data_IF_392977299701
#
_entry.id   IF_392977299701
#
_cell.length_a   1.000
_cell.length_b   1.000
_cell.length_c   1.000
_cell.angle_alpha   90.00
_cell.angle_beta   90.00
_cell.angle_gamma   90.00
#
_symmetry.space_group_name_H-M   'P 1'
#
loop_
_entity.id
_entity.type
_entity.pdbx_description
1 polymer ?
#
# COMPACT_ATOMS: atom_id res chain seq x y z
N UNK A 1 -32.45 7.23 -9.81
CA UNK A 1 -32.01 6.85 -9.20
C UNK A 1 -30.73 6.14 -8.48
N UNK A 2 -30.09 5.26 -9.46
CA UNK A 2 -28.90 4.58 -9.53
C UNK A 2 -28.13 5.78 -9.63
N UNK A 3 -27.76 6.54 -10.24
CA UNK A 3 -27.12 7.78 -10.54
C UNK A 3 -26.92 8.89 -9.13
N UNK A 4 -26.99 8.81 -8.20
CA UNK A 4 -27.45 9.57 -6.87
C UNK A 4 -26.67 8.64 -5.90
N UNK A 5 -27.45 7.62 -5.76
CA UNK A 5 -26.55 6.53 -4.73
C UNK A 5 -24.94 6.62 -5.02
N UNK A 6 -24.60 6.62 -6.13
CA UNK A 6 -23.03 6.70 -7.04
C UNK A 6 -22.53 7.97 -6.55
N UNK A 7 -23.42 9.12 -6.50
CA UNK A 7 -22.88 10.19 -6.15
C UNK A 7 -22.78 10.73 -4.70
N UNK A 8 -23.75 9.88 -3.83
CA UNK A 8 -23.68 9.76 -1.91
C UNK A 8 -22.49 8.92 -1.32
N UNK A 9 -22.33 7.86 -2.54
CA UNK A 9 -21.08 6.84 -2.10
C UNK A 9 -19.56 7.63 -2.56
N UNK A 10 -19.57 8.30 -3.71
CA UNK A 10 -17.93 8.65 -3.85
C UNK A 10 -17.94 10.07 -2.71
N UNK A 11 -19.11 10.64 -2.54
CA UNK A 11 -18.36 11.92 -1.27
C UNK A 11 -18.45 11.01 -0.06
N UNK A 12 -18.43 9.86 0.69
CA UNK A 12 -18.38 9.32 1.53
C UNK A 12 -16.73 9.16 1.22
N UNK A 13 -16.90 8.32 0.22
CA UNK A 13 -15.45 8.09 -0.29
C UNK A 13 -13.81 9.07 -0.85
N UNK A 14 -14.58 10.42 -1.10
CA UNK A 14 -14.17 11.36 -0.84
C UNK A 14 -13.64 12.06 0.53
N UNK A 15 -14.46 11.86 1.40
CA UNK A 15 -13.89 12.19 2.96
C UNK A 15 -13.27 11.19 3.23
N UNK A 16 -13.14 9.99 3.06
CA UNK A 16 -12.37 9.00 3.91
C UNK A 16 -10.77 8.78 2.81
N UNK A 17 -10.54 9.34 1.48
CA UNK A 17 -9.37 9.30 0.78
C UNK A 17 -8.71 11.08 1.07
N UNK A 18 -9.13 11.48 2.09
CA UNK A 18 -8.59 12.53 2.33
C UNK A 18 -7.51 11.91 3.77
N UNK A 19 -7.96 11.27 4.83
CA UNK A 19 -7.50 10.97 5.63
C UNK A 19 -5.76 10.36 4.88
N UNK A 20 -5.88 9.36 4.05
CA UNK A 20 -4.66 9.34 3.35
C UNK A 20 -3.61 10.27 2.44
N UNK A 21 -4.31 10.95 2.52
CA UNK A 21 -3.67 12.50 1.94
C UNK A 21 -3.20 13.50 2.73
N UNK A 22 -2.98 13.35 4.40
CA UNK A 22 -2.45 13.65 5.25
C UNK A 22 -0.84 13.66 5.43
N UNK A 23 0.09 14.74 5.71
CA UNK A 23 1.40 14.76 5.43
C UNK A 23 1.69 14.14 6.89
N UNK A 24 1.21 14.50 7.85
CA UNK A 24 2.05 14.09 9.26
C UNK A 24 1.16 12.89 10.00
N UNK A 25 1.83 12.37 10.87
CA UNK A 25 1.10 11.12 11.70
C UNK A 25 -0.23 12.21 12.94
N UNK A 26 -0.13 13.31 12.90
CA UNK A 26 -0.51 13.97 13.84
C UNK A 26 -1.80 14.36 13.18
N UNK A 27 -1.43 14.95 12.43
CA UNK A 27 -2.74 15.39 11.33
C UNK A 27 -3.84 13.77 10.91
N UNK A 28 -3.45 12.83 10.47
CA UNK A 28 -3.84 11.96 10.39
C UNK A 28 -5.56 11.31 11.85
N UNK A 29 -4.21 11.54 12.85
CA UNK A 29 -4.72 11.23 14.28
C UNK A 29 -6.21 12.61 14.47
N UNK A 30 -5.98 13.79 13.89
CA UNK A 30 -6.64 14.62 14.05
C UNK A 30 -8.04 14.41 13.27
N UNK A 31 -7.65 13.76 12.12
CA UNK A 31 -8.54 13.58 11.00
C UNK A 31 -9.48 12.43 11.11
N UNK A 32 -8.56 11.21 11.79
CA UNK A 32 -9.42 9.69 12.88
C UNK A 32 -10.30 10.52 13.44
N UNK A 33 -10.14 11.59 14.75
CA UNK A 33 -11.39 11.64 15.28
C UNK A 33 -12.19 12.35 14.96
N UNK A 34 -12.12 13.41 13.91
CA UNK A 34 -13.15 14.30 13.26
C UNK A 34 -13.84 13.07 12.44
N UNK A 35 -13.37 12.00 11.83
CA UNK A 35 -14.09 11.00 11.04
C UNK A 35 -14.88 10.23 12.24
N UNK A 36 -14.45 10.07 13.34
CA UNK A 36 -15.33 9.52 14.60
C UNK A 36 -16.67 10.42 14.65
N UNK A 37 -16.65 11.83 14.23
CA UNK A 37 -17.48 12.37 14.98
C UNK A 37 -18.48 12.47 14.03
N UNK A 38 -18.22 12.37 12.41
CA UNK A 38 -18.74 12.84 11.60
C UNK A 38 -19.28 11.19 10.89
N UNK A 39 -19.13 10.07 11.74
CA UNK A 39 -19.89 8.94 11.41
C UNK A 39 -21.29 8.85 11.67
N UNK A 40 -21.44 10.05 12.50
CA UNK A 40 -23.46 10.15 12.73
C UNK A 40 -24.00 10.47 11.24
N UNK A 41 -23.24 10.78 10.15
CA UNK A 41 -24.42 11.52 9.17
C UNK A 41 -24.31 10.23 8.13
N UNK A 42 -23.07 9.20 8.36
CA UNK A 42 -22.88 7.96 7.41
C UNK A 42 -24.24 6.92 7.26
N UNK A 43 -24.37 6.44 6.15
CA UNK A 43 -24.82 5.23 6.43
C UNK A 43 -25.30 4.24 7.40
N UNK A 44 -25.92 3.58 8.36
CA UNK A 44 -26.19 2.73 9.43
C UNK A 44 -24.73 1.75 8.61
N UNK A 45 -24.89 1.13 7.37
CA UNK A 45 -24.18 0.26 7.49
C UNK A 45 -23.04 0.23 7.04
N UNK A 46 -22.53 1.40 6.55
CA UNK A 46 -21.07 1.88 6.39
C UNK A 46 -20.42 2.11 7.96
N UNK A 47 -21.38 2.84 8.54
CA UNK A 47 -20.77 3.22 10.46
C UNK A 47 -20.85 2.34 11.05
N UNK A 48 -21.36 1.08 10.58
CA UNK A 48 -20.91 -0.57 11.59
C UNK A 48 -20.35 -1.19 11.10
N UNK A 49 -19.95 -0.98 9.81
CA UNK A 49 -18.11 -1.15 9.24
C UNK A 49 -16.83 -0.99 9.74
N UNK A 50 -17.42 0.53 9.59
CA UNK A 50 -16.36 1.21 10.21
C UNK A 50 -15.76 1.25 11.71
N UNK A 51 -16.96 1.43 12.29
CA UNK A 51 -16.67 0.79 13.76
C UNK A 51 -16.21 -0.45 14.07
N UNK A 52 -16.67 -1.38 13.56
CA UNK A 52 -16.58 -2.31 14.06
C UNK A 52 -14.53 -3.37 13.33
N UNK A 53 -14.37 -2.51 12.02
CA UNK A 53 -13.37 -3.12 11.06
C UNK A 53 -12.29 -2.43 11.34
N UNK A 54 -12.93 -0.78 10.89
CA UNK A 54 -11.68 0.23 10.33
C UNK A 54 -10.91 1.19 11.92
N UNK A 55 -11.92 1.41 12.37
CA UNK A 55 -11.51 2.30 14.02
C UNK A 55 -10.48 1.50 14.80
N UNK A 56 -10.82 0.23 15.14
CA UNK A 56 -10.47 -0.56 15.88
C UNK A 56 -8.51 -0.67 15.46
N UNK A 57 -7.97 -0.92 14.07
CA UNK A 57 -7.02 -1.25 13.12
C UNK A 57 -6.90 0.35 12.28
N UNK A 58 -6.95 1.14 12.67
CA UNK A 58 -6.86 2.32 11.68
C UNK A 58 -5.54 3.20 11.61
N UNK A 59 -4.73 2.43 13.02
CA UNK A 59 -3.15 3.00 13.30
C UNK A 59 -2.06 2.59 12.46
N UNK A 60 -2.60 1.08 11.53
CA UNK A 60 -1.55 0.00 10.70
C UNK A 60 -1.69 0.80 8.93
N UNK A 61 -3.08 1.48 9.18
CA UNK A 61 -3.31 2.26 8.05
C UNK A 61 -2.09 3.70 7.58
N UNK A 62 -2.34 4.09 8.62
CA UNK A 62 -1.56 5.26 8.89
C UNK A 62 -0.05 5.81 9.54
N UNK A 63 0.59 4.24 9.75
CA UNK A 63 1.80 3.92 10.39
C UNK A 63 2.92 4.22 9.48
N UNK A 64 2.83 4.56 8.35
CA UNK A 64 3.86 4.97 7.38
C UNK A 64 4.13 6.71 7.16
N UNK A 65 2.88 7.08 8.22
CA UNK A 65 3.58 8.98 8.36
C UNK A 65 4.44 9.00 9.39
N UNK A 66 4.58 8.10 9.98
CA UNK A 66 5.39 7.89 11.50
C UNK A 66 6.77 8.02 10.56
N UNK A 67 7.62 9.42 10.96
CA UNK A 67 9.03 9.31 10.73
C UNK A 67 9.95 8.56 10.61
N UNK A 68 9.96 7.82 10.73
CA UNK A 68 11.02 6.43 10.21
C UNK A 68 10.73 5.94 9.10
N UNK A 69 9.94 5.93 8.39
CA UNK A 69 9.41 5.48 7.23
C UNK A 69 9.03 6.28 5.99
N UNK A 70 9.11 8.23 6.17
CA UNK A 70 9.43 8.76 4.86
C UNK A 70 10.67 8.20 3.50
N UNK A 71 10.39 7.89 3.04
CA UNK A 71 11.05 7.52 1.26
C UNK A 71 11.57 5.98 1.98
N UNK A 72 10.51 5.24 2.71
CA UNK A 72 11.15 4.26 2.39
C UNK A 72 10.00 2.80 3.01
N UNK A 73 10.29 1.45 1.98
CA UNK A 73 9.37 0.67 2.24
C UNK A 73 9.55 0.43 4.24
N UNK A 74 8.24 -0.35 4.64
CA UNK A 74 8.52 -0.54 6.04
C UNK A 74 9.19 -2.07 5.99
N UNK A 75 10.20 -1.81 6.46
CA UNK A 75 10.95 -3.40 7.14
C UNK A 75 10.16 -4.24 6.96
N UNK A 76 10.06 -5.29 6.14
CA UNK A 76 9.20 -6.82 6.64
C UNK A 76 9.76 -7.61 7.64
N UNK A 77 8.87 -7.92 8.39
CA UNK A 77 8.71 -8.78 9.52
C UNK A 77 8.77 -10.19 9.15
N UNK A 78 8.79 -10.65 8.12
CA UNK A 78 9.18 -12.12 6.95
C UNK A 78 10.34 -12.59 7.63
N UNK A 79 10.71 -13.15 8.79
CA UNK A 79 12.00 -13.75 8.64
C UNK A 79 12.43 -14.06 7.31
N UNK A 80 12.11 -15.09 6.58
CA UNK A 80 12.94 -15.58 5.35
C UNK A 80 12.98 -13.84 4.90
N UNK A 81 12.37 -12.66 4.09
CA UNK A 81 12.96 -11.98 3.30
C UNK A 81 14.05 -11.69 4.39
N UNK A 82 13.99 -11.33 5.45
CA UNK A 82 14.95 -10.71 5.95
C UNK A 82 16.24 -10.97 6.38
N UNK A 83 16.08 -12.71 6.59
CA UNK A 83 17.56 -13.35 6.27
C UNK A 83 18.14 -13.29 4.73
N UNK A 84 17.16 -13.39 3.76
CA UNK A 84 17.65 -13.60 2.49
C UNK A 84 18.21 -11.82 1.56
N UNK A 85 17.41 -10.83 2.60
CA UNK A 85 17.81 -9.28 2.68
C UNK A 85 19.04 -9.07 3.14
N UNK A 86 19.76 -10.23 4.33
CA UNK A 86 20.95 -10.04 5.01
C UNK A 86 22.06 -11.17 4.28
N UNK A 87 21.81 -12.18 3.82
CA UNK A 87 22.87 -13.17 3.56
C UNK A 87 22.70 -13.12 2.28
N UNK A 88 22.33 -12.47 1.33
CA UNK A 88 22.18 -11.85 0.03
C UNK A 88 23.41 -10.82 -0.49
N UNK A 89 24.56 -10.94 -1.56
CA UNK A 89 25.55 -10.20 -1.56
C UNK A 89 24.72 -8.66 -2.01
N UNK A 90 25.44 -7.75 -1.80
CA UNK A 90 25.24 -6.48 -1.93
C UNK A 90 24.82 -5.69 -3.04
N UNK A 91 25.50 -6.27 -4.44
CA UNK A 91 25.32 -6.40 -6.03
C UNK A 91 23.82 -6.95 -5.98
N UNK A 92 23.37 -7.64 -5.33
CA UNK A 92 21.94 -8.55 -5.76
C UNK A 92 20.96 -7.79 -5.01
N UNK A 93 21.23 -7.05 -3.98
CA UNK A 93 20.24 -6.32 -2.97
C UNK A 93 20.14 -4.91 -4.00
N UNK A 94 21.00 -4.74 -4.56
CA UNK A 94 20.81 -3.29 -5.43
C UNK A 94 19.93 -3.57 -6.70
N UNK A 95 19.65 -4.23 -7.19
CA UNK A 95 18.50 -4.91 -8.29
C UNK A 95 16.85 -4.50 -7.45
N UNK A 96 17.16 -5.00 -6.44
CA UNK A 96 15.41 -5.36 -5.46
C UNK A 96 15.36 -3.79 -5.00
N UNK A 97 15.65 -3.14 -4.79
CA UNK A 97 16.38 -1.58 -3.99
C UNK A 97 15.02 -0.25 -4.66
N UNK A 98 15.16 -0.96 -6.18
CA UNK A 98 15.37 0.98 -7.21
C UNK A 98 14.12 0.33 -7.74
N UNK A 99 12.95 0.91 -8.52
CA UNK A 99 12.52 0.71 -9.63
C UNK A 99 13.04 0.38 -10.60
N UNK A 100 14.03 1.61 -11.00
CA UNK A 100 14.56 1.01 -12.46
C UNK A 100 15.73 -0.79 -12.21
N UNK A 101 16.13 -0.78 -10.83
CA UNK A 101 16.52 -2.25 -10.72
C UNK A 101 15.85 -3.11 -11.08
N UNK A 102 14.33 -3.15 -10.35
CA UNK A 102 13.33 -3.96 -10.43
C UNK A 102 12.95 -4.45 -12.08
N UNK A 103 12.60 -3.03 -12.79
CA UNK A 103 12.31 -3.28 -14.36
C UNK A 103 14.17 -3.61 -15.00
N UNK A 104 15.24 -3.53 -14.98
CA UNK A 104 16.16 -4.48 -15.48
C UNK A 104 16.24 -5.54 -14.76
N UNK A 105 15.83 -6.05 -13.81
CA UNK A 105 15.88 -7.31 -13.32
C UNK A 105 14.63 -8.17 -14.49
N UNK A 106 13.62 -7.61 -14.39
CA UNK A 106 12.37 -8.09 -14.98
C UNK A 106 12.71 -7.91 -17.07
N UNK A 107 13.17 -7.45 -17.31
CA UNK A 107 13.82 -7.11 -18.38
C UNK A 107 14.84 -8.34 -19.15
N UNK A 108 15.62 -8.73 -18.36
CA UNK A 108 16.58 -10.23 -18.44
C UNK A 108 16.06 -10.98 -17.86
N UNK A 109 14.89 -11.15 -17.44
CA UNK A 109 14.52 -12.65 -16.76
C UNK A 109 13.21 -12.90 -18.56
N UNK A 110 12.94 -11.78 -19.03
CA UNK A 110 11.69 -11.79 -20.36
C UNK A 110 13.04 -12.25 -21.20
N UNK A 111 14.53 -11.52 -21.41
CA UNK A 111 15.04 -12.05 -22.11
C UNK A 111 15.56 -13.26 -22.58
N UNK A 112 16.02 -13.80 -21.33
CA UNK A 112 16.69 -15.32 -20.88
C UNK A 112 15.12 -16.68 -21.41
N UNK A 113 14.00 -16.13 -21.22
CA UNK A 113 13.17 -16.55 -21.54
C UNK A 113 12.47 -16.84 -22.70
N UNK A 114 13.02 -16.01 -23.63
CA UNK A 114 12.74 -15.76 -25.09
C UNK A 114 13.97 -16.62 -25.65
N UNK A 115 14.94 -16.62 -25.53
CA UNK A 115 16.17 -17.06 -25.64
C UNK A 115 15.83 -18.86 -25.18
N UNK A 116 15.66 -19.77 -24.44
CA UNK A 116 15.25 -20.47 -24.13
C UNK A 116 14.16 -21.02 -24.73
N UNK A 117 13.30 -20.47 -25.21
CA UNK A 117 12.16 -20.81 -25.76
C UNK A 117 12.98 -20.60 -27.62
N UNK A 118 13.68 -19.77 -28.18
CA UNK A 118 14.64 -20.12 -29.09
C UNK A 118 15.05 -21.05 -29.38
N UNK A 119 15.82 -21.95 -28.23
CA UNK A 119 16.91 -23.11 -28.35
C UNK A 119 15.63 -24.05 -28.15
N UNK A 120 14.42 -24.26 -27.45
CA UNK A 120 13.57 -25.20 -27.47
C UNK A 120 12.97 -25.29 -29.24
N UNK A 121 13.05 -24.56 -29.95
CA UNK A 121 12.38 -24.44 -31.08
C UNK A 121 13.24 -24.50 -32.07
N UNK A 122 15.20 -24.64 -31.85
CA UNK A 122 15.59 -24.66 -32.81
C UNK A 122 16.34 -26.03 -32.70
N UNK A 123 16.28 -26.82 -31.73
CA UNK A 123 16.68 -28.05 -31.05
C UNK A 123 15.14 -29.32 -31.56
#
# INVERSE_FOLDING_TARGET
MINNYKIEINEYLSIFYKLFKKETYEEAIEYINFLKEKLINFPPILAKYLKKKFFPEYKKYIHFLKKRHKGKLDCTNNQIENYIGNTMPKAHKKKFRTLEGIFNQIMHQKDGWIEKRKQELTN
#
